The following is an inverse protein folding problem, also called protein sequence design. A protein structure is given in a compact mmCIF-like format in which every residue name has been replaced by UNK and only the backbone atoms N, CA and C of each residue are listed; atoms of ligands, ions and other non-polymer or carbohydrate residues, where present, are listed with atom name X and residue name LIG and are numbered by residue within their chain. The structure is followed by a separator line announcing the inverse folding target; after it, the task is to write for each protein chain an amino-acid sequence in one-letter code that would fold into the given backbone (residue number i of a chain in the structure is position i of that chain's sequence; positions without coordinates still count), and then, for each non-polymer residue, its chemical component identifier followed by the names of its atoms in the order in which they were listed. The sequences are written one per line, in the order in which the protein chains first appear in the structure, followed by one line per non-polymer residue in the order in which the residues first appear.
data_IF_477774536067
#
_entry.id   IF_477774536067
#
_cell.length_a   1.000
_cell.length_b   1.000
_cell.length_c   1.000
_cell.angle_alpha   90.00
_cell.angle_beta   90.00
_cell.angle_gamma   90.00
#
_symmetry.space_group_name_H-M   'P 1'
#
loop_
_entity.id
_entity.type
_entity.pdbx_description
1 polymer ?
#
# COMPACT_ATOMS: atom_id res chain seq x y z
N UNK A 1 27.13 1.17 -8.10
CA UNK A 1 27.46 0.92 -6.74
C UNK A 1 26.61 0.92 -5.71
N UNK A 2 26.28 2.28 -5.25
CA UNK A 2 25.27 3.22 -4.21
C UNK A 2 23.93 2.11 -4.57
N UNK A 3 23.26 1.79 -5.64
CA UNK A 3 22.06 0.83 -5.69
C UNK A 3 22.52 -0.54 -5.18
N UNK A 4 23.25 -1.08 -5.24
CA UNK A 4 23.61 -2.63 -4.94
C UNK A 4 23.51 -2.25 -3.17
N UNK A 5 24.40 -1.03 -2.93
CA UNK A 5 24.77 -1.34 -1.44
C UNK A 5 23.82 -0.59 -0.57
N UNK A 6 22.63 0.05 -1.02
CA UNK A 6 21.22 -0.03 -0.54
C UNK A 6 20.93 -1.22 -0.17
N UNK A 7 20.63 -1.83 -1.15
CA UNK A 7 19.82 -3.08 -1.02
C UNK A 7 20.43 -4.47 -0.32
N UNK A 8 21.75 -4.42 -0.11
CA UNK A 8 22.48 -5.05 0.96
C UNK A 8 21.86 -4.49 2.26
N UNK A 9 22.06 -3.21 2.16
CA UNK A 9 21.82 -2.66 4.10
C UNK A 9 20.45 -3.00 3.98
N UNK A 10 19.28 -2.83 3.06
CA UNK A 10 17.80 -3.01 3.38
C UNK A 10 16.99 -4.14 3.12
N UNK A 11 18.23 -5.54 3.14
CA UNK A 11 17.73 -6.86 2.38
C UNK A 11 16.53 -7.28 3.77
N UNK A 12 17.16 -7.13 4.90
CA UNK A 12 16.09 -7.74 5.63
C UNK A 12 14.63 -6.79 6.08
N UNK A 13 14.45 -5.58 5.89
CA UNK A 13 13.29 -4.82 5.57
C UNK A 13 12.79 -5.52 3.86
N UNK A 14 12.67 -5.69 3.23
CA UNK A 14 12.61 -5.56 1.61
C UNK A 14 12.24 -7.63 1.58
N UNK A 15 12.66 -8.22 2.56
CA UNK A 15 12.15 -9.64 2.43
C UNK A 15 11.28 -9.71 3.79
N UNK A 16 10.84 -8.59 4.47
CA UNK A 16 10.05 -9.05 5.76
C UNK A 16 8.49 -9.62 5.29
N UNK A 17 8.24 -9.40 3.76
CA UNK A 17 7.01 -10.09 3.12
C UNK A 17 6.70 -10.98 3.02
N UNK A 18 8.48 -12.01 3.11
CA UNK A 18 8.08 -13.65 3.25
C UNK A 18 7.52 -14.42 4.38
N UNK A 19 7.15 -13.43 6.11
CA UNK A 19 6.77 -13.86 7.00
C UNK A 19 5.02 -13.98 6.32
N UNK A 20 4.50 -13.33 5.52
CA UNK A 20 2.73 -13.39 5.20
C UNK A 20 2.88 -14.43 4.22
N UNK A 21 1.50 -15.24 4.24
CA UNK A 21 1.08 -16.01 3.52
C UNK A 21 1.07 -15.98 1.61
N UNK A 22 1.85 -16.83 0.79
CA UNK A 22 2.17 -16.91 -0.47
C UNK A 22 0.98 -16.10 -1.17
N UNK A 23 -0.39 -15.97 -0.83
CA UNK A 23 -1.42 -15.55 -1.94
C UNK A 23 -1.47 -14.00 -1.50
N UNK A 24 -0.84 -13.10 -0.31
CA UNK A 24 -0.53 -11.86 -0.08
C UNK A 24 0.64 -11.06 -0.62
N UNK A 25 2.13 -12.20 -1.27
CA UNK A 25 3.03 -11.65 -1.40
C UNK A 25 3.41 -10.60 -2.36
N UNK A 26 2.86 -10.32 -3.71
CA UNK A 26 2.14 -10.14 -4.80
C UNK A 26 1.71 -8.61 -4.59
N UNK A 27 1.43 -8.62 -3.37
CA UNK A 27 0.03 -7.30 -3.20
C UNK A 27 0.99 -6.42 -1.95
N UNK A 28 1.68 -6.97 -1.09
CA UNK A 28 2.50 -6.26 -0.39
C UNK A 28 3.70 -5.98 -1.25
N UNK A 29 4.88 -6.81 -2.04
CA UNK A 29 6.08 -6.31 -2.42
C UNK A 29 5.38 -5.27 -3.77
N UNK A 30 4.41 -4.62 -4.24
CA UNK A 30 3.99 -4.08 -4.99
C UNK A 30 3.41 -2.69 -4.42
N UNK A 31 3.87 -1.58 -5.29
CA UNK A 31 3.12 -0.34 -4.56
C UNK A 31 2.36 0.19 -5.28
N UNK A 32 1.78 -0.59 -6.50
CA UNK A 32 0.91 -0.29 -7.46
C UNK A 32 -0.19 0.81 -7.23
N UNK A 33 -0.91 0.27 -6.45
CA UNK A 33 -2.14 1.23 -5.44
C UNK A 33 -1.80 2.80 -5.63
N UNK A 34 -0.90 3.23 -4.45
CA UNK A 34 -0.27 4.48 -3.99
C UNK A 34 0.43 5.13 -5.20
N UNK A 35 0.77 4.09 -5.72
CA UNK A 35 1.68 4.91 -6.98
C UNK A 35 0.80 5.65 -8.15
N UNK A 36 -0.59 4.60 -8.24
CA UNK A 36 -1.36 4.96 -8.86
C UNK A 36 -2.30 6.20 -8.34
N UNK A 37 -2.46 6.50 -6.75
CA UNK A 37 -2.64 7.20 -6.57
C UNK A 37 -1.99 8.67 -6.22
N UNK A 38 -0.82 8.41 -6.12
CA UNK A 38 0.46 9.59 -6.14
C UNK A 38 0.59 9.85 -8.10
N UNK A 39 0.66 9.28 -8.39
CA UNK A 39 0.39 9.96 -10.28
C UNK A 39 -0.45 10.59 -10.57
N UNK A 40 -2.13 10.42 -10.41
CA UNK A 40 -3.23 10.76 -10.04
C UNK A 40 -2.89 12.61 -9.28
N UNK A 41 -2.77 12.49 -8.26
CA UNK A 41 -2.62 13.60 -7.59
C UNK A 41 -1.37 14.88 -8.70
N UNK A 42 0.01 13.72 -8.72
CA UNK A 42 0.50 14.90 -9.58
C UNK A 42 0.48 15.33 -10.91
N UNK A 43 -1.02 14.82 -11.35
CA UNK A 43 -1.42 15.09 -12.70
C UNK A 43 -2.24 16.51 -12.30
N UNK A 44 -3.02 16.29 -11.22
CA UNK A 44 -4.25 17.11 -10.99
C UNK A 44 -3.55 18.59 -10.56
N UNK A 45 -2.47 18.66 -9.48
CA UNK A 45 -1.48 19.63 -9.06
C UNK A 45 -0.92 20.63 -10.48
N UNK A 46 -0.35 19.25 -11.46
CA UNK A 46 0.34 20.30 -12.50
C UNK A 46 -0.67 20.90 -13.28
N UNK A 47 -1.78 20.52 -13.26
CA UNK A 47 -2.70 21.98 -14.36
C UNK A 47 -2.61 23.27 -13.37
N UNK A 48 -2.80 23.34 -11.97
CA UNK A 48 -3.00 24.72 -11.04
C UNK A 48 -1.66 25.30 -11.39
N UNK A 49 -0.55 24.66 -11.47
CA UNK A 49 0.67 25.25 -12.15
C UNK A 49 1.30 26.08 -10.56
N UNK A 50 0.69 27.13 -9.81
CA UNK A 50 0.87 27.70 -8.78
C UNK A 50 -0.06 27.79 -7.48
N UNK A 51 0.23 27.00 -6.58
CA UNK A 51 -0.93 27.30 -5.38
C UNK A 51 -1.08 28.61 -4.80
N UNK A 52 -1.78 29.44 -4.02
CA UNK A 52 -1.58 30.74 -3.36
C UNK A 52 -1.03 29.99 -2.10
N UNK A 53 -1.29 29.13 -1.24
CA UNK A 53 -0.96 28.45 0.00
C UNK A 53 -0.58 26.64 -0.32
N UNK A 54 -0.01 26.27 0.63
CA UNK A 54 0.32 25.47 1.30
C UNK A 54 -1.08 24.04 1.66
N UNK A 55 -1.97 24.96 1.90
CA UNK A 55 -3.24 24.23 2.26
C UNK A 55 -4.35 23.74 1.46
N UNK A 56 -3.78 24.87 0.41
CA UNK A 56 -4.87 24.38 -0.89
C UNK A 56 -4.31 23.43 -2.14
N UNK A 57 -2.85 23.22 -1.84
CA UNK A 57 -2.85 22.08 -2.56
C UNK A 57 -2.69 20.91 -1.59
N UNK A 58 -2.81 20.87 -0.30
CA UNK A 58 -3.23 19.30 0.92
C UNK A 58 -4.90 19.47 0.36
N UNK A 59 -5.51 20.58 0.16
CA UNK A 59 -7.42 20.47 -0.22
C UNK A 59 -7.48 19.74 -1.24
N UNK A 60 -6.33 20.11 -2.68
CA UNK A 60 -6.78 18.85 -4.01
C UNK A 60 -6.62 17.98 -3.72
N UNK A 61 -5.23 17.78 -3.19
CA UNK A 61 -4.78 15.50 -2.76
C UNK A 61 -5.89 15.62 -2.05
N UNK A 62 -6.34 15.72 -0.82
CA UNK A 62 -7.82 15.35 0.20
C UNK A 62 -8.64 15.10 -0.52
N UNK A 63 -9.27 16.34 -1.48
CA UNK A 63 -10.55 15.74 -2.21
C UNK A 63 -10.11 14.67 -3.19
N UNK A 64 -9.37 14.74 -3.76
CA UNK A 64 -8.89 13.23 -4.55
C UNK A 64 -8.95 11.87 -4.27
N UNK A 65 -8.22 11.81 -2.63
CA UNK A 65 -8.35 10.82 -1.59
C UNK A 65 -9.94 10.61 -1.05
N UNK A 66 -10.47 11.12 -0.92
CA UNK A 66 -12.05 11.35 -0.68
C UNK A 66 -12.84 10.70 -1.82
N UNK A 67 -12.91 11.54 -2.88
CA UNK A 67 -13.49 10.90 -3.73
C UNK A 67 -13.07 9.35 -4.16
N UNK A 68 -11.70 8.88 -3.90
CA UNK A 68 -11.48 7.97 -4.59
C UNK A 68 -11.74 6.74 -3.45
N UNK A 69 -11.90 6.73 -1.89
CA UNK A 69 -12.77 6.40 -1.17
C UNK A 69 -14.18 6.49 -1.08
N UNK A 70 -14.77 7.26 -2.01
CA UNK A 70 -16.57 7.64 -2.31
C UNK A 70 -16.54 6.12 -3.86
N UNK A 71 -15.35 5.94 -4.07
CA UNK A 71 -16.01 5.06 -5.33
C UNK A 71 -15.59 3.29 -5.35
N UNK A 72 -16.61 2.53 -5.62
CA UNK A 72 -16.33 0.87 -5.60
C UNK A 72 -15.06 0.11 -5.03
N UNK A 73 -13.54 1.44 -5.37
CA UNK A 73 -12.81 0.87 -4.88
C UNK A 73 -12.31 0.50 -3.30
N UNK A 74 -12.79 1.35 -2.84
CA UNK A 74 -13.02 0.98 -1.25
C UNK A 74 -14.05 -0.29 -0.55
N UNK A 75 -15.01 -0.79 -1.56
CA UNK A 75 -15.42 -1.29 -1.07
C UNK A 75 -14.81 -2.81 -1.72
N UNK A 76 -14.17 -2.77 -1.98
CA UNK A 76 -13.25 -3.81 -2.80
C UNK A 76 -12.65 -4.70 -1.90
N UNK A 77 -12.94 -5.87 -1.51
CA UNK A 77 -11.58 -6.61 -0.43
C UNK A 77 -9.88 -6.80 -1.29
N UNK A 78 -9.45 -5.81 -1.12
CA UNK A 78 -8.08 -5.94 -1.99
C UNK A 78 -7.34 -7.53 -1.08
N UNK A 79 -7.31 -7.65 0.10
CA UNK A 79 -6.13 -8.40 0.76
C UNK A 79 -7.34 -9.22 1.50
N UNK A 80 -7.21 -10.58 1.37
CA UNK A 80 -7.92 -11.76 2.09
C UNK A 80 -7.30 -11.70 3.63
N UNK A 81 -7.99 -10.97 4.68
CA UNK A 81 -7.06 -11.41 5.53
C UNK A 81 -7.45 -13.11 6.54
N UNK A 82 -8.57 -13.75 6.06
CA UNK A 82 -8.28 -14.89 6.58
C UNK A 82 -7.29 -16.25 6.56
N UNK A 83 -6.39 -16.37 5.57
CA UNK A 83 -4.85 -16.89 5.79
C UNK A 83 -4.16 -16.33 6.93
N UNK A 84 -4.34 -15.32 7.38
CA UNK A 84 -3.61 -14.64 8.53
C UNK A 84 -3.70 -15.25 9.79
N UNK A 85 -4.81 -15.66 10.33
CA UNK A 85 -5.26 -16.50 11.22
C UNK A 85 -5.92 -17.68 11.51
N UNK A 86 -5.03 -18.31 9.83
CA UNK A 86 -5.76 -19.87 9.94
C UNK A 86 -4.14 -20.39 10.75
N UNK A 87 -2.84 -20.20 10.75
CA UNK A 87 -2.19 -20.83 11.45
C UNK A 87 -2.57 -21.39 12.97
N UNK A 88 -3.40 -20.34 13.72
CA UNK A 88 -3.72 -20.80 15.36
C UNK A 88 -4.59 -21.91 15.63
N UNK A 89 -5.41 -22.54 14.61
CA UNK A 89 -6.18 -23.31 15.01
C UNK A 89 -5.67 -24.85 15.11
N UNK A 90 -4.69 -25.27 14.51
CA UNK A 90 -3.98 -26.44 13.75
C UNK A 90 -3.10 -27.51 15.68
N UNK A 91 -2.50 -26.19 16.17
CA UNK A 91 -1.74 -26.02 17.31
C UNK A 91 -2.57 -26.88 18.72
N UNK A 92 -3.99 -26.31 18.38
CA UNK A 92 -4.66 -26.62 19.48
C UNK A 92 -5.70 -27.67 20.03
N UNK A 93 -5.82 -28.47 18.63
CA UNK A 93 -6.43 -29.53 18.23
C UNK A 93 -5.93 -30.76 18.46
N UNK A 94 -4.73 -31.29 18.95
CA UNK A 94 -3.54 -31.83 18.80
C UNK A 94 -3.26 -32.74 20.36
N UNK A 95 -3.86 -32.28 21.68
CA UNK A 95 -3.73 -32.67 22.44
C UNK A 95 -5.39 -32.99 23.21
N UNK A 96 -5.97 -34.05 22.89
CA UNK A 96 -6.90 -34.55 23.62
C UNK A 96 -7.04 -36.17 23.15
#
# INVERSE_FOLDING_TARGET
AKAADLVEQAVHETLAYYAFPDIHWRKIRTNNPLERIMKEIRRRTRVVGAFPDGQSCLNLAAARLRHIAGTAWSTKCYMNMRPLYQPQLSETGAVA
#
